data_IF_243696262600
#
_entry.id   IF_243696262600
#
_cell.length_a   1.000
_cell.length_b   1.000
_cell.length_c   1.000
_cell.angle_alpha   90.00
_cell.angle_beta   90.00
_cell.angle_gamma   90.00
#
_symmetry.space_group_name_H-M   'P 1'
#
loop_
_entity.id
_entity.type
_entity.pdbx_description
1 polymer ?
#
# COMPACT_ATOMS: atom_id res chain seq x y z
N UNK A 1 14.14 2.06 12.86
CA UNK A 1 12.90 1.60 12.23
C UNK A 1 13.01 1.04 10.74
N UNK A 2 13.28 -0.33 10.51
CA UNK A 2 13.81 -0.77 9.38
C UNK A 2 12.74 -1.45 8.43
N UNK A 3 11.45 -0.99 8.90
CA UNK A 3 10.10 -1.72 8.61
C UNK A 3 8.92 -0.69 8.26
N UNK A 4 9.57 0.27 8.25
CA UNK A 4 8.30 1.31 7.73
C UNK A 4 8.70 1.45 6.33
N UNK A 5 7.19 1.86 5.45
CA UNK A 5 7.57 2.04 3.79
C UNK A 5 6.48 3.45 3.50
N UNK A 6 6.99 3.70 2.73
CA UNK A 6 6.16 5.05 2.01
C UNK A 6 6.05 4.47 1.02
N UNK A 7 4.81 4.72 0.55
CA UNK A 7 3.59 4.30 -0.98
C UNK A 7 4.17 5.91 -1.91
N UNK A 8 4.29 7.54 -1.29
CA UNK A 8 4.88 7.92 -2.03
C UNK A 8 5.44 8.73 -0.94
N UNK A 9 6.80 9.62 -1.23
CA UNK A 9 6.87 10.77 -0.24
C UNK A 9 6.25 12.25 0.04
N UNK A 10 5.15 12.23 -0.33
CA UNK A 10 4.37 13.57 -0.33
C UNK A 10 2.62 13.02 0.04
N UNK A 11 1.96 11.61 -0.54
CA UNK A 11 1.03 11.01 -0.36
C UNK A 11 0.20 11.85 -1.75
N UNK A 12 0.81 11.62 -2.56
CA UNK A 12 0.02 12.22 -3.74
C UNK A 12 -0.96 10.68 -4.56
N UNK A 13 -2.03 10.18 -4.49
CA UNK A 13 -2.53 9.16 -4.66
C UNK A 13 -2.65 8.56 -6.14
N UNK A 14 -2.26 9.45 -6.87
CA UNK A 14 -1.71 8.81 -8.06
C UNK A 14 -0.83 8.62 -8.29
N UNK A 15 0.62 8.66 -7.64
CA UNK A 15 2.47 8.11 -7.27
C UNK A 15 2.14 6.35 -6.32
N UNK A 16 0.92 7.02 -5.69
CA UNK A 16 0.61 6.00 -4.54
C UNK A 16 -0.08 4.51 -5.52
N UNK A 17 -0.99 4.81 -6.21
CA UNK A 17 -1.91 3.83 -6.82
C UNK A 17 -1.04 3.60 -8.16
N UNK A 18 -0.16 4.07 -8.86
CA UNK A 18 0.89 3.50 -9.88
C UNK A 18 1.94 2.68 -9.44
N UNK A 19 2.08 2.69 -8.07
CA UNK A 19 3.50 2.07 -7.37
C UNK A 19 3.25 1.05 -6.29
N UNK A 20 1.88 0.77 -5.94
CA UNK A 20 1.18 0.17 -4.88
C UNK A 20 1.48 -1.38 -4.90
N UNK A 21 1.09 -1.83 -6.15
CA UNK A 21 1.07 -3.56 -6.30
C UNK A 21 2.47 -4.06 -6.45
N UNK A 22 3.75 -2.84 -7.09
CA UNK A 22 4.74 -3.27 -6.71
C UNK A 22 5.62 -3.23 -5.45
N UNK A 23 5.20 -2.76 -4.71
CA UNK A 23 5.70 -2.21 -3.47
C UNK A 23 5.18 -3.42 -2.30
N UNK A 24 3.83 -3.54 -2.31
CA UNK A 24 3.11 -4.52 -2.20
C UNK A 24 3.87 -6.16 -2.18
N UNK A 25 4.71 -6.40 -3.44
CA UNK A 25 5.10 -7.23 -3.91
C UNK A 25 6.49 -7.95 -3.35
N UNK A 26 7.45 -6.31 -3.36
CA UNK A 26 8.63 -6.87 -2.57
C UNK A 26 8.36 -6.77 -0.94
N UNK A 27 7.61 -6.13 -0.43
CA UNK A 27 7.28 -5.94 0.84
C UNK A 27 7.23 -7.99 0.98
N UNK A 28 5.96 -8.72 0.20
CA UNK A 28 5.58 -10.05 0.34
C UNK A 28 7.13 -10.41 0.36
N UNK A 29 7.91 -10.61 -0.48
CA UNK A 29 9.36 -11.05 -0.79
C UNK A 29 9.92 -11.29 0.59
N UNK A 30 9.82 -10.27 1.11
CA UNK A 30 11.18 -9.73 2.10
C UNK A 30 10.58 -10.74 3.67
N UNK A 31 10.04 -11.34 3.71
CA UNK A 31 9.71 -12.29 4.52
C UNK A 31 8.81 -11.79 6.06
N UNK A 32 8.29 -10.80 5.63
CA UNK A 32 7.41 -10.28 6.54
C UNK A 32 6.42 -11.14 7.06
N UNK A 33 6.01 -11.28 8.26
CA UNK A 33 4.70 -12.11 9.11
C UNK A 33 3.39 -11.96 8.66
N UNK A 34 3.49 -10.29 8.56
CA UNK A 34 2.26 -9.12 9.05
C UNK A 34 2.89 -8.03 8.48
N UNK A 35 2.23 -7.41 7.02
CA UNK A 35 2.22 -6.17 6.82
C UNK A 35 0.83 -5.26 7.78
N UNK A 36 1.00 -3.71 8.01
CA UNK A 36 -0.51 -3.18 8.64
C UNK A 36 0.16 -1.79 7.64
N UNK A 37 -1.37 -1.88 7.10
CA UNK A 37 -0.98 -0.39 5.80
C UNK A 37 -1.71 0.27 6.65
N UNK A 38 -1.91 1.48 6.54
CA UNK A 38 -2.69 2.87 6.60
C UNK A 38 -3.47 3.18 5.31
N UNK A 39 -5.08 3.48 5.56
CA UNK A 39 -5.85 4.02 4.33
C UNK A 39 -5.57 4.81 3.65
N UNK A 40 -5.67 4.98 2.93
CA UNK A 40 -5.86 6.35 2.24
C UNK A 40 -7.32 7.14 2.46
N UNK A 41 -7.53 8.51 1.73
CA UNK A 41 -8.54 9.23 2.16
C UNK A 41 -9.30 8.05 1.43
N UNK A 42 -11.45 8.26 1.89
CA UNK A 42 -12.02 6.86 0.88
C UNK A 42 -12.76 8.20 0.15
N UNK A 43 -11.93 8.60 -1.09
CA UNK A 43 -12.11 9.48 -2.30
C UNK A 43 -11.32 9.36 -3.13
N UNK A 44 -11.77 9.18 -4.16
CA UNK A 44 -11.49 9.28 -5.72
C UNK A 44 -10.55 8.04 -5.76
N UNK A 45 -9.39 8.24 -6.33
CA UNK A 45 -8.06 7.23 -6.28
C UNK A 45 -7.93 6.11 -4.99
N UNK A 46 -8.26 7.35 -3.97
CA UNK A 46 -7.73 6.57 -2.54
C UNK A 46 -9.09 5.23 -2.06
N UNK A 47 -9.77 5.63 -2.77
CA UNK A 47 -10.96 4.63 -3.02
C UNK A 47 -10.74 3.03 -3.24
N UNK A 48 -10.13 3.14 -4.85
CA UNK A 48 -9.41 2.06 -5.52
C UNK A 48 -7.98 1.64 -4.63
N UNK A 49 -7.35 2.42 -4.02
CA UNK A 49 -5.68 2.32 -3.31
C UNK A 49 -6.48 1.45 -1.96
N UNK A 50 -7.67 1.87 -1.66
CA UNK A 50 -8.25 0.67 -0.03
C UNK A 50 -8.48 -0.46 -0.13
N UNK A 51 -9.38 -0.16 -1.96
CA UNK A 51 -9.83 -1.75 -2.38
C UNK A 51 -9.02 -2.70 -2.78
N UNK A 52 -7.98 -1.95 -2.87
CA UNK A 52 -6.68 -3.00 -3.41
C UNK A 52 -5.95 -3.42 -2.24
N UNK A 53 -5.40 -2.84 -0.82
CA UNK A 53 -5.26 -2.94 -0.08
C UNK A 53 -5.68 -3.88 0.70
N UNK A 54 -7.30 -3.68 0.91
CA UNK A 54 -8.05 -4.72 1.41
C UNK A 54 -8.33 -6.10 0.93
N UNK A 55 -8.19 -6.22 -0.52
CA UNK A 55 -8.12 -7.48 -1.26
C UNK A 55 -6.64 -7.96 -1.45
N UNK A 56 -5.53 -7.73 -1.20
CA UNK A 56 -4.41 -8.04 -0.38
C UNK A 56 -4.53 -8.63 0.52
N UNK A 57 -5.08 -7.74 1.54
CA UNK A 57 -5.37 -8.61 3.20
C UNK A 57 -5.67 -9.75 3.33
N UNK A 58 -7.02 -10.24 2.40
CA UNK A 58 -7.20 -11.72 2.30
C UNK A 58 -6.36 -12.43 1.38
N UNK A 59 -5.31 -12.27 1.61
CA UNK A 59 -4.50 -13.12 0.60
C UNK A 59 -3.27 -13.63 1.59
#
# INVERSE_FOLDING_TARGET
ANNIHWLSENGELEAIASSLFAKLRELDNAGYQKIIAEEAPELGLGLAINDRLRRASFR
#
